data_IF_353959732435
#
_entry.id   IF_353959732435
#
_cell.length_a   1.000
_cell.length_b   1.000
_cell.length_c   1.000
_cell.angle_alpha   90.00
_cell.angle_beta   90.00
_cell.angle_gamma   90.00
#
_symmetry.space_group_name_H-M   'P 1'
#
loop_
_entity.id
_entity.type
_entity.pdbx_description
1 polymer ?
#
# COMPACT_ATOMS: atom_id res chain seq x y z
N UNK A 1 -38.31 13.83 8.27
CA UNK A 1 -39.43 14.21 7.44
C UNK A 1 -41.28 14.12 7.28
N UNK A 2 -41.79 13.22 8.05
CA UNK A 2 -42.93 13.32 8.11
C UNK A 2 -43.76 13.88 8.96
N UNK A 3 -42.94 14.08 9.91
CA UNK A 3 -43.29 15.16 11.04
C UNK A 3 -43.61 16.62 10.67
N UNK A 4 -42.61 17.27 9.85
CA UNK A 4 -42.14 18.62 8.80
C UNK A 4 -43.66 18.40 8.34
N UNK A 5 -43.95 17.42 7.43
CA UNK A 5 -45.07 17.44 6.69
C UNK A 5 -45.82 17.60 7.19
N UNK A 6 -46.35 17.13 8.34
CA UNK A 6 -47.40 17.11 9.40
C UNK A 6 -47.66 18.72 10.36
N UNK A 7 -46.65 19.24 10.32
CA UNK A 7 -46.23 20.71 10.56
C UNK A 7 -46.93 21.62 9.29
N UNK A 8 -46.51 21.63 8.58
CA UNK A 8 -46.57 22.13 7.58
C UNK A 8 -48.51 21.95 7.13
N UNK A 9 -48.80 20.72 7.17
CA UNK A 9 -50.51 21.06 6.83
C UNK A 9 -51.17 21.27 8.11
N UNK A 10 -50.27 21.33 9.31
CA UNK A 10 -51.41 22.17 10.71
C UNK A 10 -50.92 23.63 10.32
N UNK A 11 -50.31 24.31 10.03
CA UNK A 11 -49.84 25.50 9.45
C UNK A 11 -51.02 25.91 8.48
N UNK A 12 -51.08 25.25 7.47
CA UNK A 12 -52.41 25.45 6.62
C UNK A 12 -53.68 25.32 6.69
N UNK A 13 -53.78 24.75 7.90
CA UNK A 13 -55.15 24.54 8.54
C UNK A 13 -55.32 26.21 9.76
N UNK A 14 -53.94 26.41 9.74
CA UNK A 14 -54.14 27.73 10.90
C UNK A 14 -54.33 28.73 9.88
N UNK A 15 -53.92 28.96 9.10
CA UNK A 15 -54.32 30.10 8.02
C UNK A 15 -55.91 29.96 7.38
N UNK A 16 -56.06 28.86 7.24
CA UNK A 16 -57.54 28.52 7.08
C UNK A 16 -58.41 29.43 8.12
N UNK A 17 -58.07 29.11 9.10
CA UNK A 17 -58.59 29.96 10.38
C UNK A 17 -58.48 30.76 10.29
N UNK A 18 -57.92 32.01 10.14
CA UNK A 18 -57.33 33.19 10.39
C UNK A 18 -58.29 33.86 8.54
N UNK A 19 -58.07 33.08 7.66
CA UNK A 19 -58.60 33.68 6.84
C UNK A 19 -60.61 33.67 7.01
N UNK A 20 -60.68 32.96 7.71
CA UNK A 20 -62.27 32.68 7.95
C UNK A 20 -62.35 33.98 9.23
N UNK A 21 -61.37 34.09 10.30
CA UNK A 21 -61.79 34.70 11.12
C UNK A 21 -61.25 36.42 10.83
N UNK A 22 -61.01 36.29 9.49
CA UNK A 22 -60.94 37.83 9.09
C UNK A 22 -62.45 38.57 8.28
N UNK A 23 -63.05 37.16 7.99
CA UNK A 23 -64.23 37.52 7.49
C UNK A 23 -65.70 37.71 8.21
N UNK A 24 -65.24 36.84 8.85
CA UNK A 24 -66.41 36.74 10.06
C UNK A 24 -66.23 38.40 11.01
N UNK A 25 -64.39 38.82 11.23
CA UNK A 25 -64.45 40.39 11.57
C UNK A 25 -64.85 41.28 10.69
N UNK A 26 -64.97 41.23 9.14
CA UNK A 26 -65.24 42.30 8.36
C UNK A 26 -66.83 42.37 8.21
N UNK A 27 -67.29 40.85 8.51
CA UNK A 27 -69.02 40.72 8.57
C UNK A 27 -69.71 41.68 9.80
N UNK A 28 -68.99 41.30 11.11
CA UNK A 28 -68.67 42.05 12.58
C UNK A 28 -69.24 44.00 12.44
N UNK A 29 -67.92 44.10 11.66
CA UNK A 29 -68.01 45.34 11.30
C UNK A 29 -68.75 45.96 10.41
N UNK A 30 -69.02 45.57 9.64
CA UNK A 30 -70.14 45.40 8.90
C UNK A 30 -71.52 46.14 9.62
N UNK A 31 -71.84 45.01 10.34
CA UNK A 31 -73.46 45.45 11.00
C UNK A 31 -73.51 46.57 11.81
N UNK A 32 -71.75 46.25 12.51
CA UNK A 32 -71.51 47.37 13.85
C UNK A 32 -71.94 48.99 13.32
N UNK A 33 -71.30 49.00 11.59
CA UNK A 33 -71.93 50.02 11.23
C UNK A 33 -72.88 50.74 10.87
N UNK A 34 -73.67 49.41 10.91
CA UNK A 34 -75.50 49.49 10.59
C UNK A 34 -75.91 49.57 11.15
N UNK A 35 -75.74 49.50 12.64
CA UNK A 35 -76.51 49.63 13.68
C UNK A 35 -75.91 50.92 14.30
N UNK A 36 -75.54 52.13 13.73
CA UNK A 36 -75.13 53.26 14.14
C UNK A 36 -74.25 53.56 15.70
N UNK A 37 -75.15 54.39 16.13
CA UNK A 37 -74.41 54.90 17.54
C UNK A 37 -74.23 53.55 18.48
N UNK A 38 -75.40 52.61 18.62
CA UNK A 38 -75.03 51.53 19.65
C UNK A 38 -74.44 50.49 19.23
N UNK A 39 -73.81 50.42 18.02
CA UNK A 39 -72.71 49.20 17.30
C UNK A 39 -70.92 50.42 17.08
N UNK A 40 -71.09 51.55 17.94
CA UNK A 40 -69.43 51.69 17.80
C UNK A 40 -68.54 50.83 18.67
N UNK A 41 -68.85 50.80 19.92
CA UNK A 41 -68.49 49.83 20.40
C UNK A 41 -67.66 48.13 19.78
N UNK A 42 -68.91 47.79 19.09
CA UNK A 42 -68.36 46.21 18.24
C UNK A 42 -67.54 46.65 17.26
N UNK A 43 -67.61 48.14 16.80
CA UNK A 43 -66.96 48.28 15.47
C UNK A 43 -66.02 48.04 15.88
N UNK A 44 -65.11 48.71 16.60
CA UNK A 44 -63.86 48.87 17.42
C UNK A 44 -63.25 47.54 18.23
N UNK A 45 -64.22 46.37 18.43
CA UNK A 45 -63.97 44.93 18.63
C UNK A 45 -63.47 44.22 17.16
N UNK A 46 -64.19 44.36 16.31
CA UNK A 46 -64.09 43.98 15.17
C UNK A 46 -62.98 44.02 14.29
N UNK A 47 -62.55 45.37 14.26
CA UNK A 47 -61.56 46.01 13.97
C UNK A 47 -59.77 45.12 14.49
N UNK A 48 -59.92 45.06 15.68
CA UNK A 48 -59.03 44.22 16.57
C UNK A 48 -58.70 42.76 16.26
N UNK A 49 -60.22 42.48 16.27
CA UNK A 49 -60.07 41.07 16.03
C UNK A 49 -59.88 40.78 14.31
N UNK A 50 -59.93 41.69 13.30
CA UNK A 50 -59.53 41.68 12.18
C UNK A 50 -57.80 41.90 11.59
N UNK A 51 -57.32 42.97 12.79
CA UNK A 51 -56.58 43.33 12.47
C UNK A 51 -55.02 41.79 13.35
N UNK A 52 -56.00 40.99 14.42
CA UNK A 52 -55.12 40.01 14.83
C UNK A 52 -55.00 38.82 13.75
N UNK A 53 -56.72 38.89 13.39
CA UNK A 53 -55.95 37.34 12.06
C UNK A 53 -55.02 37.95 10.48
N UNK A 54 -55.10 39.06 10.42
CA UNK A 54 -54.22 39.52 9.47
C UNK A 54 -52.74 38.89 9.86
N UNK A 55 -52.43 39.16 11.01
CA UNK A 55 -51.11 39.43 11.89
C UNK A 55 -50.71 37.66 12.29
N UNK A 56 -52.12 37.03 12.20
CA UNK A 56 -51.85 36.02 12.80
C UNK A 56 -51.47 34.93 11.14
N UNK A 57 -52.03 35.21 10.03
CA UNK A 57 -52.44 34.46 8.75
C UNK A 57 -50.85 35.16 8.54
N UNK A 58 -49.99 36.48 8.80
CA UNK A 58 -48.62 36.43 8.49
C UNK A 58 -47.99 35.69 8.52
N UNK A 59 -47.97 35.53 10.68
CA UNK A 59 -46.73 34.49 10.97
C UNK A 59 -47.17 33.13 10.66
N UNK A 60 -48.38 32.47 10.13
CA UNK A 60 -48.33 31.60 9.60
C UNK A 60 -47.71 31.18 8.35
N UNK A 61 -47.88 32.29 7.46
CA UNK A 61 -46.86 31.95 6.14
C UNK A 61 -45.44 32.15 6.10
N UNK A 62 -45.00 32.13 7.11
CA UNK A 62 -43.86 32.83 7.67
C UNK A 62 -43.31 31.88 8.35
N UNK A 63 -43.75 30.95 8.92
CA UNK A 63 -43.19 29.41 9.88
C UNK A 63 -43.77 28.95 8.83
N UNK A 64 -44.39 28.81 7.75
CA UNK A 64 -44.77 27.66 6.40
C UNK A 64 -43.42 27.97 5.76
N UNK A 65 -42.48 29.04 5.31
CA UNK A 65 -41.79 29.21 4.37
C UNK A 65 -40.33 28.55 5.32
N UNK A 66 -40.33 28.90 6.73
CA UNK A 66 -39.46 27.91 7.11
C UNK A 66 -39.17 26.71 7.76
N UNK A 67 -40.68 26.03 7.46
CA UNK A 67 -40.81 24.75 7.62
C UNK A 67 -40.61 24.08 6.51
N UNK A 68 -40.51 24.69 5.16
CA UNK A 68 -40.28 24.23 3.59
C UNK A 68 -38.67 24.43 3.46
N UNK A 69 -38.15 25.06 3.77
CA UNK A 69 -36.33 25.74 3.81
C UNK A 69 -35.76 24.40 4.89
N UNK A 70 -36.49 24.18 5.69
CA UNK A 70 -35.86 22.98 7.03
C UNK A 70 -36.49 21.94 5.75
N UNK A 71 -36.92 21.16 5.16
CA UNK A 71 -37.57 20.32 4.34
C UNK A 71 -36.48 20.24 3.79
N UNK A 72 -36.19 21.09 2.58
CA UNK A 72 -35.18 21.33 1.79
C UNK A 72 -33.80 20.92 2.46
N UNK A 73 -33.53 21.32 3.14
CA UNK A 73 -32.13 21.00 3.98
C UNK A 73 -31.85 20.16 4.65
N UNK A 74 -33.40 19.04 4.69
CA UNK A 74 -32.67 17.76 5.42
C UNK A 74 -32.74 16.82 4.27
N UNK A 75 -33.51 16.87 3.01
CA UNK A 75 -33.36 15.99 1.86
C UNK A 75 -31.54 16.52 1.14
N UNK A 76 -31.32 17.57 1.50
CA UNK A 76 -30.37 17.89 0.78
C UNK A 76 -28.83 17.16 1.77
N UNK A 77 -29.38 17.02 3.31
CA UNK A 77 -28.33 16.60 4.39
C UNK A 77 -28.42 14.87 3.60
N UNK A 78 -29.62 14.20 3.43
CA UNK A 78 -30.05 12.90 3.20
C UNK A 78 -29.11 12.67 2.18
N UNK A 79 -29.18 13.28 1.00
CA UNK A 79 -27.95 13.40 -0.61
C UNK A 79 -26.56 13.42 0.16
N UNK A 80 -26.01 14.24 0.87
CA UNK A 80 -24.79 14.50 1.11
C UNK A 80 -24.23 13.11 2.30
N UNK A 81 -25.48 12.78 3.22
CA UNK A 81 -24.58 11.70 3.83
C UNK A 81 -24.55 9.59 3.05
N UNK A 82 -25.38 10.19 2.00
CA UNK A 82 -25.49 9.01 1.15
C UNK A 82 -23.98 9.24 0.52
N UNK A 83 -23.80 9.97 -0.25
CA UNK A 83 -22.39 10.50 -0.67
C UNK A 83 -21.20 10.30 0.31
N UNK A 84 -21.22 10.46 1.44
CA UNK A 84 -19.97 10.20 2.36
C UNK A 84 -20.26 8.39 2.90
N UNK A 85 -21.22 7.76 2.68
CA UNK A 85 -21.39 6.75 3.03
C UNK A 85 -20.65 6.03 1.67
N UNK A 86 -20.75 6.00 0.56
CA UNK A 86 -20.30 6.00 -0.55
C UNK A 86 -18.61 5.90 -0.62
N UNK A 87 -18.07 6.93 -0.10
CA UNK A 87 -16.56 7.18 0.05
C UNK A 87 -16.16 6.22 0.96
N UNK A 88 -17.02 5.83 2.40
CA UNK A 88 -16.54 4.89 3.52
C UNK A 88 -16.93 3.64 2.79
N UNK A 89 -16.97 3.36 2.33
CA UNK A 89 -17.31 1.83 1.23
C UNK A 89 -16.32 1.91 0.83
N UNK A 90 -16.03 2.84 -0.41
CA UNK A 90 -15.11 2.66 -1.93
C UNK A 90 -13.31 3.01 -0.57
N UNK A 91 -13.42 3.99 0.76
CA UNK A 91 -12.41 3.69 1.63
C UNK A 91 -12.00 2.44 2.21
N UNK A 92 -12.96 1.88 2.69
CA UNK A 92 -12.87 -0.05 3.02
C UNK A 92 -12.42 -0.62 2.21
N UNK A 93 -13.18 -0.82 1.27
CA UNK A 93 -12.42 -1.22 -0.28
C UNK A 93 -11.42 -1.51 -0.57
N UNK A 94 -10.84 0.10 -0.38
CA UNK A 94 -9.25 0.85 -0.29
C UNK A 94 -8.42 -0.35 0.40
N UNK A 95 -8.78 0.22 1.44
CA UNK A 95 -8.39 -0.75 3.02
C UNK A 95 -7.73 -1.93 2.99
N UNK A 96 -9.03 -2.82 2.37
CA UNK A 96 -8.86 -4.41 2.03
C UNK A 96 -7.66 -4.72 1.10
N UNK A 97 -7.68 -4.18 0.20
CA UNK A 97 -6.58 -4.49 -1.26
C UNK A 97 -5.25 -3.72 -0.54
N UNK A 98 -5.00 -2.77 0.16
CA UNK A 98 -4.04 -2.87 0.95
C UNK A 98 -3.52 -3.83 1.96
N UNK A 99 -4.11 -4.21 2.91
CA UNK A 99 -4.32 -5.26 3.43
C UNK A 99 -4.41 -6.64 2.94
N UNK A 100 -4.78 -6.92 1.79
CA UNK A 100 -4.19 -7.90 0.31
C UNK A 100 -2.98 -8.11 -0.21
N UNK A 101 -2.75 -6.93 -0.69
CA UNK A 101 -0.70 -6.54 -0.68
C UNK A 101 0.27 -6.75 0.18
N UNK A 102 -0.09 -6.70 1.32
CA UNK A 102 0.63 -6.47 2.55
C UNK A 102 0.67 -8.35 2.64
N UNK A 103 -0.49 -9.13 2.81
CA UNK A 103 -0.21 -10.30 2.80
C UNK A 103 0.56 -10.83 1.92
N UNK A 104 0.80 -10.35 0.80
CA UNK A 104 1.41 -11.15 -0.42
C UNK A 104 2.84 -10.75 -0.20
N UNK A 105 2.96 -9.30 -0.30
CA UNK A 105 4.60 -9.18 0.51
C UNK A 105 5.29 -10.01 1.64
N UNK A 106 4.34 -9.73 2.57
CA UNK A 106 4.75 -10.98 3.95
C UNK A 106 4.67 -12.05 3.50
N UNK A 107 4.52 -12.74 2.11
CA UNK A 107 4.37 -14.29 1.77
C UNK A 107 5.53 -14.10 0.89
N UNK A 108 6.01 -13.34 0.03
CA UNK A 108 6.93 -12.96 -0.94
C UNK A 108 8.34 -12.71 0.00
N UNK A 109 8.95 -12.40 1.24
CA UNK A 109 9.46 -12.24 1.80
C UNK A 109 9.65 -13.47 2.66
N UNK A 110 8.74 -14.06 2.85
CA UNK A 110 9.14 -15.39 3.83
C UNK A 110 9.92 -16.39 2.45
N UNK A 111 9.38 -16.00 1.26
CA UNK A 111 10.24 -17.19 0.04
C UNK A 111 11.41 -16.42 0.14
N UNK A 112 11.57 -15.28 -0.12
CA UNK A 112 13.23 -14.51 0.00
C UNK A 112 13.61 -15.22 0.88
N UNK A 113 13.60 -15.12 2.29
CA UNK A 113 14.29 -15.17 3.05
C UNK A 113 14.84 -17.29 3.14
N UNK A 114 14.09 -17.81 2.31
CA UNK A 114 14.28 -19.21 2.20
C UNK A 114 15.12 -19.53 1.56
N UNK A 115 14.64 -19.24 0.21
CA UNK A 115 15.90 -18.81 -0.73
C UNK A 115 17.55 -18.42 0.03
N UNK A 116 17.44 -17.30 0.70
CA UNK A 116 18.32 -16.30 0.91
C UNK A 116 19.24 -18.00 1.84
N UNK A 117 18.56 -18.73 2.38
CA UNK A 117 19.28 -19.71 3.46
C UNK A 117 19.67 -20.91 2.69
N UNK A 118 19.01 -21.06 1.44
CA UNK A 118 19.70 -21.97 0.30
C UNK A 118 21.15 -21.41 -0.68
N UNK A 119 20.87 -20.12 -0.74
CA UNK A 119 22.17 -19.71 -1.12
C UNK A 119 23.26 -19.39 -0.27
N UNK A 120 22.78 -19.43 0.89
CA UNK A 120 23.75 -19.21 2.20
C UNK A 120 24.67 -20.26 1.56
N UNK A 121 23.86 -21.15 2.09
CA UNK A 121 24.19 -22.93 2.42
C UNK A 121 25.29 -23.49 0.51
N UNK A 122 24.71 -22.98 -0.36
CA UNK A 122 25.56 -23.22 -1.22
C UNK A 122 27.10 -22.80 -1.36
N UNK A 123 27.01 -21.52 -0.66
CA UNK A 123 28.15 -20.58 -1.10
C UNK A 123 29.01 -21.13 0.07
N UNK A 124 28.74 -21.67 1.17
CA UNK A 124 29.44 -22.60 1.83
C UNK A 124 30.45 -24.17 1.23
N UNK A 125 29.34 -24.79 0.81
CA UNK A 125 29.85 -25.71 -0.21
C UNK A 125 31.14 -25.36 -1.31
N UNK A 126 30.66 -24.45 -1.82
CA UNK A 126 31.52 -23.61 -3.07
C UNK A 126 33.02 -23.38 -2.60
N UNK A 127 32.73 -22.81 -0.76
CA UNK A 127 34.08 -22.29 -0.14
C UNK A 127 34.67 -23.42 0.49
N UNK A 128 34.33 -24.92 0.91
CA UNK A 128 34.88 -25.93 0.94
C UNK A 128 35.43 -26.37 -0.20
N UNK A 129 34.78 -26.78 -1.22
CA UNK A 129 35.45 -27.20 -2.64
C UNK A 129 36.53 -26.18 -3.14
N UNK A 130 36.40 -25.04 -3.01
CA UNK A 130 37.46 -24.46 -3.53
C UNK A 130 38.57 -24.08 -2.61
N UNK A 131 38.31 -24.10 -1.21
CA UNK A 131 39.47 -24.93 -0.53
C UNK A 131 39.93 -26.52 -0.53
N UNK A 132 39.57 -27.80 -0.59
CA UNK A 132 39.90 -28.57 -1.10
C UNK A 132 40.62 -28.62 -2.81
N UNK A 133 40.06 -27.81 -3.83
CA UNK A 133 40.90 -27.77 -4.58
C UNK A 133 42.17 -26.78 -4.61
N UNK A 134 42.05 -25.82 -3.44
CA UNK A 134 43.28 -25.35 -3.52
C UNK A 134 44.52 -26.12 -2.88
N UNK A 135 43.85 -27.10 -1.72
CA UNK A 135 45.02 -28.05 -0.82
C UNK A 135 45.83 -29.46 -1.74
N UNK A 136 44.65 -29.65 -2.47
CA UNK A 136 45.27 -30.56 -3.65
C UNK A 136 45.80 -30.00 -4.91
N UNK A 137 46.34 -28.56 -5.24
CA UNK A 137 46.95 -27.99 -6.21
C UNK A 137 47.99 -27.82 -5.23
N UNK A 138 48.32 -27.88 -4.14
CA UNK A 138 49.69 -27.85 -3.16
C UNK A 138 50.12 -29.26 -3.05
N UNK A 139 49.29 -30.46 -3.10
CA UNK A 139 49.98 -31.69 -2.95
C UNK A 139 49.96 -31.83 -4.50
N UNK A 140 49.82 -31.26 -5.43
CA UNK A 140 50.11 -31.67 -6.52
C UNK A 140 51.41 -31.32 -6.94
N UNK A 141 51.66 -29.68 -6.66
CA UNK A 141 52.76 -29.17 -6.47
C UNK A 141 53.72 -29.66 -6.02
N UNK A 142 53.99 -30.18 -4.58
CA UNK A 142 55.05 -31.28 -4.07
C UNK A 142 55.02 -32.07 -4.70
N UNK A 143 53.87 -32.94 -5.23
CA UNK A 143 54.18 -34.31 -5.57
C UNK A 143 55.17 -34.27 -7.07
N UNK A 144 54.60 -32.91 -7.79
CA UNK A 144 55.07 -32.49 -9.01
C UNK A 144 57.33 -32.25 -8.66
N UNK A 145 57.01 -31.28 -7.61
CA UNK A 145 58.79 -31.38 -7.50
C UNK A 145 59.56 -32.81 -7.02
N UNK A 146 58.80 -33.81 -6.13
CA UNK A 146 59.25 -35.15 -5.86
C UNK A 146 59.50 -35.81 -7.04
N UNK A 147 58.63 -35.38 -8.36
CA UNK A 147 58.60 -36.53 -9.55
C UNK A 147 59.86 -36.07 -10.16
N UNK A 148 60.08 -34.90 -9.88
CA UNK A 148 61.05 -33.50 -10.69
C UNK A 148 63.07 -33.80 -10.15
N UNK A 149 62.84 -34.06 -8.50
CA UNK A 149 64.19 -34.36 -8.06
C UNK A 149 64.15 -36.16 -8.36
N UNK A 150 63.03 -37.00 -7.97
CA UNK A 150 63.28 -38.54 -8.84
C UNK A 150 64.15 -38.55 -10.29
N UNK A 151 63.34 -37.93 -11.00
CA UNK A 151 63.58 -37.98 -12.47
C UNK A 151 64.83 -37.29 -12.91
N UNK A 152 65.93 -36.19 -11.95
CA UNK A 152 67.15 -35.68 -11.99
C UNK A 152 68.11 -36.69 -11.33
N UNK A 153 67.90 -37.58 -10.29
CA UNK A 153 68.28 -38.82 -9.71
C UNK A 153 68.78 -39.60 -10.33
N UNK A 154 67.61 -40.42 -11.33
CA UNK A 154 67.92 -41.47 -12.52
C UNK A 154 68.74 -40.80 -13.50
N UNK A 155 68.53 -39.91 -14.08
CA UNK A 155 69.35 -39.30 -15.21
C UNK A 155 70.78 -39.01 -14.53
N UNK A 156 71.44 -39.02 -13.22
CA UNK A 156 72.39 -39.02 -12.62
C UNK A 156 72.92 -40.32 -12.59
N UNK A 157 72.21 -41.16 -12.07
CA UNK A 157 72.29 -42.53 -11.89
C UNK A 157 72.84 -43.40 -13.36
N UNK A 158 72.03 -42.70 -14.50
CA UNK A 158 72.04 -43.24 -15.98
C UNK A 158 73.76 -42.58 -16.80
N UNK A 159 74.09 -41.53 -16.15
CA UNK A 159 75.02 -40.60 -16.61
C UNK A 159 76.42 -41.82 -15.84
N UNK A 160 76.00 -42.34 -14.61
CA UNK A 160 77.43 -42.53 -14.06
C UNK A 160 77.71 -44.25 -14.71
N UNK A 161 76.44 -44.77 -14.97
CA UNK A 161 76.03 -46.56 -15.81
C UNK A 161 76.93 -45.98 -17.06
N UNK A 162 76.61 -44.74 -17.70
CA UNK A 162 77.22 -44.77 -18.92
C UNK A 162 79.11 -44.74 -19.21
N UNK A 163 79.43 -43.75 -18.12
CA UNK A 163 80.79 -43.63 -17.33
C UNK A 163 81.41 -44.82 -17.80
N UNK A 164 81.05 -45.64 -16.35
CA UNK A 164 81.70 -46.82 -16.17
C UNK A 164 81.54 -47.86 -17.53
N UNK A 165 80.83 -48.05 -18.64
CA UNK A 165 80.60 -48.83 -19.12
C UNK A 165 81.63 -47.94 -20.75
N UNK A 166 81.84 -46.89 -20.59
CA UNK A 166 83.06 -46.43 -20.94
C UNK A 166 84.48 -45.86 -21.18
N UNK A 167 84.91 -46.66 -19.56
CA UNK A 167 86.53 -46.98 -19.37
C UNK A 167 87.17 -47.57 -20.82
N UNK A 168 88.06 -46.47 -20.57
CA UNK A 168 89.22 -46.47 -21.67
C UNK A 168 89.92 -47.83 -21.88
N UNK A 169 90.37 -48.56 -22.80
CA UNK A 169 90.73 -49.62 -22.69
C UNK A 169 92.32 -48.82 -22.44
N UNK A 170 93.24 -49.54 -21.19
CA UNK A 170 94.39 -49.36 -21.09
C UNK A 170 95.54 -50.06 -22.54
N UNK A 171 95.82 -49.40 -23.24
CA UNK A 171 96.73 -50.19 -24.46
C UNK A 171 98.14 -50.27 -23.84
N UNK A 172 99.16 -50.79 -23.22
CA UNK A 172 99.97 -50.70 -22.68
C UNK A 172 100.89 -50.57 -23.69
N UNK A 173 101.90 -49.57 -23.48
CA UNK A 173 102.63 -49.09 -24.64
C UNK A 173 104.02 -49.96 -25.19
N UNK A 174 103.87 -50.30 -26.24
CA UNK A 174 104.93 -51.05 -27.50
C UNK A 174 106.10 -51.39 -26.73
N UNK A 175 106.52 -52.79 -26.40
CA UNK A 175 108.00 -53.14 -26.19
C UNK A 175 108.84 -52.58 -26.92
N UNK A 176 109.44 -52.02 -27.11
CA UNK A 176 110.58 -51.69 -28.26
C UNK A 176 111.78 -52.95 -28.11
N UNK A 177 111.42 -53.72 -29.31
CA UNK A 177 112.39 -54.57 -29.30
C UNK A 177 113.70 -54.11 -30.15
N UNK A 178 115.22 -53.80 -28.63
CA UNK A 178 116.56 -53.53 -29.59
C UNK A 178 117.07 -54.72 -31.13
N UNK A 179 117.64 -54.12 -31.99
CA UNK A 179 118.30 -54.65 -33.03
C UNK A 179 119.16 -53.92 -33.53
N UNK A 180 120.46 -54.50 -33.40
CA UNK A 180 121.99 -53.91 -33.38
C UNK A 180 122.12 -53.44 -35.24
N UNK A 181 122.88 -52.53 -34.88
CA UNK A 181 124.54 -52.44 -36.16
C UNK A 181 124.80 -53.59 -36.80
N UNK A 182 124.88 -53.45 -37.99
CA UNK A 182 126.15 -52.83 -38.46
C UNK A 182 126.45 -52.31 -40.30
N UNK A 183 127.10 -52.62 -40.77
CA UNK A 183 128.65 -52.15 -40.98
C UNK A 183 128.47 -50.66 -41.20
#
# INVERSE_FOLDING_TARGET
MAAMKQIAAKIGIVDDIDYQTNLLALNAAVEAARAGEVGKGFAVVAEEVRNLARRASEAARSTAQLIEESVHASDHGVQLSHGVSGVVEEMTGASLRVNELCSEVATGANEVAQGLSMVTASMSQMDQAIQANAAGAQENSAIGEELSAQAAALALQVRELESLIRTPRHVPPPTVAKAATPP
#
